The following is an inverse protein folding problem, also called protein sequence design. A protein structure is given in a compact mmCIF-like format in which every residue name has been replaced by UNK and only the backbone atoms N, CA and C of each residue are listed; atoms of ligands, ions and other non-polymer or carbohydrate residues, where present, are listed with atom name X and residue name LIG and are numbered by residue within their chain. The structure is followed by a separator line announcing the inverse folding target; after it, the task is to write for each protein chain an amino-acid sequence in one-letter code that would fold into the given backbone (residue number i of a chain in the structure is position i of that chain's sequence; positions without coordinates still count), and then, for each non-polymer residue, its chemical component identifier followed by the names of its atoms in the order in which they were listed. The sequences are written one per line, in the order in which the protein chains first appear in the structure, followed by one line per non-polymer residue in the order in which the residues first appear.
data_IF_001828659999
#
_entry.id   IF_001828659999
#
_cell.length_a   1.000
_cell.length_b   1.000
_cell.length_c   1.000
_cell.angle_alpha   90.00
_cell.angle_beta   90.00
_cell.angle_gamma   90.00
#
_symmetry.space_group_name_H-M   'P 1'
#
loop_
_entity.id
_entity.type
_entity.pdbx_description
1 polymer ?
#
# COMPACT_ATOMS: atom_id res chain seq x y z
N UNK A 1 -4.05 -1.99 6.02
CA UNK A 1 -3.33 -3.14 5.07
C UNK A 1 -2.88 -4.19 5.47
N UNK A 2 -2.95 -5.23 5.26
CA UNK A 2 -2.88 -6.52 5.57
C UNK A 2 -1.63 -7.38 4.83
N UNK A 3 -0.54 -7.22 5.13
CA UNK A 3 0.64 -7.62 4.96
C UNK A 3 0.49 -9.73 4.51
N UNK A 4 0.66 -9.76 3.35
CA UNK A 4 0.73 -11.35 3.10
C UNK A 4 1.99 -11.75 3.23
N UNK A 5 2.40 -12.78 3.95
CA UNK A 5 3.69 -13.66 4.37
C UNK A 5 3.31 -15.23 3.60
N UNK A 6 4.12 -15.46 2.96
CA UNK A 6 4.19 -17.08 1.80
C UNK A 6 4.36 -18.03 3.08
N UNK A 7 4.35 -17.56 4.52
CA UNK A 7 4.46 -19.02 5.21
C UNK A 7 3.12 -19.07 6.14
N UNK A 8 2.17 -18.18 5.84
CA UNK A 8 0.82 -18.25 6.32
C UNK A 8 0.05 -18.84 5.45
N UNK A 9 -0.68 -19.79 5.08
CA UNK A 9 -1.68 -20.00 4.15
C UNK A 9 -2.70 -19.84 5.13
N UNK A 10 -3.90 -18.28 4.31
CA UNK A 10 -5.05 -17.98 4.57
C UNK A 10 -5.70 -18.64 3.73
N UNK A 11 -6.83 -19.34 4.44
CA UNK A 11 -8.10 -19.86 3.26
C UNK A 11 -9.28 -18.56 3.24
N UNK A 12 -9.27 -18.41 2.15
CA UNK A 12 -9.98 -16.88 1.98
C UNK A 12 -11.14 -18.10 1.33
N UNK A 13 -12.16 -17.85 1.73
CA UNK A 13 -13.79 -18.49 1.51
C UNK A 13 -13.95 -17.80 0.08
N UNK A 14 -14.60 -18.75 -0.62
CA UNK A 14 -15.19 -17.87 -2.47
C UNK A 14 -16.36 -16.88 -1.45
N UNK A 15 -16.33 -16.06 -1.75
CA UNK A 15 -17.54 -15.10 -0.70
C UNK A 15 -17.72 -13.35 -1.83
N UNK A 16 -18.56 -13.96 -3.07
CA UNK A 16 -18.76 -12.62 -3.57
C UNK A 16 -19.28 -11.11 -2.49
N UNK A 17 -18.96 -11.45 -1.82
CA UNK A 17 -19.10 -10.54 -0.63
C UNK A 17 -17.75 -9.86 -0.37
N UNK A 18 -17.90 -8.66 -0.51
CA UNK A 18 -16.51 -7.66 -0.22
C UNK A 18 -17.27 -7.06 1.27
N UNK A 19 -16.36 -7.11 2.22
CA UNK A 19 -16.36 -6.55 3.49
C UNK A 19 -15.58 -5.12 3.95
N UNK A 20 -16.14 -4.20 4.73
CA UNK A 20 -15.36 -2.89 5.11
C UNK A 20 -15.47 -3.68 6.84
N UNK A 21 -14.30 -3.06 7.35
CA UNK A 21 -14.04 -2.96 8.93
C UNK A 21 -15.23 -2.89 9.79
N UNK A 22 -15.94 -2.25 9.43
CA UNK A 22 -17.54 -2.19 10.02
C UNK A 22 -18.31 -3.26 9.77
N UNK A 23 -17.81 -4.28 8.91
CA UNK A 23 -18.82 -5.43 8.67
C UNK A 23 -18.28 -6.64 9.65
N UNK A 24 -17.13 -6.54 9.68
CA UNK A 24 -16.41 -7.62 10.80
C UNK A 24 -16.46 -7.36 11.94
N UNK A 25 -16.37 -8.67 12.97
CA UNK A 25 -15.61 -8.06 14.14
C UNK A 25 -14.86 -9.74 14.69
N UNK A 26 -13.91 -8.92 15.90
CA UNK A 26 -13.12 -9.72 16.27
C UNK A 26 -13.83 -10.91 17.21
N UNK A 27 -13.90 -12.48 16.66
CA UNK A 27 -14.17 -13.12 17.95
C UNK A 27 -13.11 -13.60 18.85
N UNK A 28 -13.34 -13.04 20.37
CA UNK A 28 -12.88 -13.82 20.97
C UNK A 28 -12.46 -15.18 21.54
N UNK A 29 -11.34 -15.92 21.91
CA UNK A 29 -11.07 -16.98 22.12
C UNK A 29 -10.56 -17.17 23.23
N UNK A 30 -10.81 -18.30 23.94
CA UNK A 30 -10.44 -18.39 25.16
C UNK A 30 -8.81 -17.90 25.59
N UNK A 31 -8.34 -17.10 26.72
CA UNK A 31 -7.08 -16.52 26.49
C UNK A 31 -6.34 -17.41 27.85
N UNK A 32 -5.37 -17.50 27.30
CA UNK A 32 -4.58 -17.62 28.89
C UNK A 32 -3.62 -16.81 29.41
N UNK A 33 -3.41 -15.22 29.07
CA UNK A 33 -2.85 -14.39 29.57
C UNK A 33 -3.89 -13.69 30.33
N UNK A 34 -2.62 -13.23 31.47
CA UNK A 34 -3.13 -12.78 32.64
C UNK A 34 -2.97 -10.88 32.20
N UNK A 35 -2.16 -10.27 31.61
CA UNK A 35 -2.40 -8.98 31.86
C UNK A 35 -1.73 -8.74 30.03
N UNK A 36 -2.26 -7.34 29.45
CA UNK A 36 -2.08 -6.79 28.70
C UNK A 36 -0.33 -6.76 28.01
N UNK A 37 0.46 -6.55 29.27
CA UNK A 37 1.61 -6.47 28.94
C UNK A 37 2.46 -7.85 28.59
N UNK A 38 1.78 -8.66 28.86
CA UNK A 38 2.53 -10.17 28.57
C UNK A 38 2.18 -10.41 26.91
N UNK A 39 1.43 -9.43 26.23
CA UNK A 39 1.46 -9.78 24.75
C UNK A 39 2.66 -9.10 23.86
N UNK A 40 2.96 -9.99 23.40
CA UNK A 40 4.12 -9.87 22.19
C UNK A 40 3.26 -8.84 20.64
N UNK A 41 3.78 -7.74 21.03
CA UNK A 41 3.35 -7.34 19.57
C UNK A 41 4.27 -7.11 18.67
N UNK A 42 5.46 -7.86 18.84
CA UNK A 42 6.06 -7.41 17.35
C UNK A 42 5.63 -8.51 16.34
N UNK A 43 6.46 -7.96 15.32
CA UNK A 43 6.54 -8.38 13.76
C UNK A 43 7.48 -8.33 13.55
N UNK A 44 7.86 -9.90 12.56
CA UNK A 44 9.26 -9.53 11.46
C UNK A 44 8.60 -9.30 9.77
N UNK A 45 9.66 -8.49 9.44
CA UNK A 45 9.07 -7.90 8.30
C UNK A 45 10.47 -8.20 7.53
N UNK A 46 10.60 -9.23 6.12
CA UNK A 46 12.17 -9.31 5.89
C UNK A 46 13.23 -10.12 7.10
N UNK A 47 13.96 -9.31 7.29
CA UNK A 47 15.14 -9.76 8.19
C UNK A 47 15.18 -8.95 9.21
N UNK A 48 14.46 -8.10 9.62
CA UNK A 48 14.35 -6.84 10.62
C UNK A 48 13.35 -7.04 11.68
N UNK A 49 13.03 -6.81 12.97
CA UNK A 49 11.67 -7.13 14.19
C UNK A 49 11.26 -5.31 14.05
N UNK A 50 10.35 -5.59 14.06
CA UNK A 50 9.53 -4.46 14.34
C UNK A 50 9.10 -4.12 15.43
N UNK A 51 8.56 -3.49 16.12
CA UNK A 51 7.86 -3.13 17.52
C UNK A 51 6.30 -3.88 17.85
N UNK A 52 5.21 -3.22 16.52
CA UNK A 52 4.00 -3.31 16.34
C UNK A 52 3.91 -3.69 14.48
N UNK A 53 2.04 -4.61 14.40
CA UNK A 53 2.56 -4.66 13.03
C UNK A 53 1.71 -3.47 12.23
N UNK A 54 1.63 -2.09 12.93
CA UNK A 54 0.42 -1.09 12.20
C UNK A 54 1.85 -0.17 11.56
N UNK A 55 1.10 -0.21 10.50
CA UNK A 55 2.08 0.72 9.18
C UNK A 55 1.47 2.27 9.03
N UNK A 56 2.01 3.38 8.94
CA UNK A 56 1.45 4.72 8.21
C UNK A 56 1.32 4.21 7.06
N UNK A 57 -0.12 4.85 6.61
CA UNK A 57 -0.20 5.11 4.97
C UNK A 57 1.07 5.70 4.72
N UNK A 58 1.39 5.06 3.51
CA UNK A 58 2.30 6.17 2.91
C UNK A 58 1.83 7.15 1.96
N UNK A 59 1.14 8.15 2.38
CA UNK A 59 0.45 9.36 1.81
C UNK A 59 1.04 10.59 2.17
N UNK A 60 1.36 11.79 1.69
CA UNK A 60 2.27 13.10 1.99
C UNK A 60 1.33 13.31 2.98
N UNK A 61 0.09 13.20 3.06
CA UNK A 61 -0.89 13.78 4.27
C UNK A 61 -0.26 12.74 5.67
N UNK A 62 0.17 12.14 5.78
CA UNK A 62 0.22 10.72 6.98
C UNK A 62 1.63 10.80 7.43
N UNK A 63 2.58 10.91 6.72
CA UNK A 63 4.17 10.58 6.97
C UNK A 63 4.85 11.57 6.33
N UNK A 64 5.71 12.21 6.48
CA UNK A 64 6.69 12.85 6.24
C UNK A 64 8.32 12.74 6.52
N UNK A 65 9.34 13.47 6.14
CA UNK A 65 11.07 12.31 6.73
C UNK A 65 10.96 12.63 8.29
N UNK A 66 10.36 13.46 8.83
CA UNK A 66 10.95 13.67 10.13
C UNK A 66 10.18 12.79 11.52
N UNK A 67 8.98 12.29 10.32
CA UNK A 67 8.43 11.62 11.22
C UNK A 67 8.37 10.06 10.85
N UNK A 68 9.15 9.78 9.70
CA UNK A 68 9.62 8.36 9.19
C UNK A 68 10.92 8.28 9.89
N UNK A 69 12.18 9.39 10.36
CA UNK A 69 12.97 9.20 11.04
C UNK A 69 12.79 8.60 12.78
N UNK A 70 11.72 9.84 12.87
CA UNK A 70 11.48 9.07 14.69
C UNK A 70 11.03 7.46 14.35
N UNK A 71 10.42 7.13 13.55
CA UNK A 71 9.90 5.93 13.34
C UNK A 71 11.08 5.04 13.18
N UNK A 72 11.70 4.98 12.62
CA UNK A 72 12.91 4.43 12.28
C UNK A 72 13.89 4.41 13.77
N UNK A 73 13.99 5.16 14.29
CA UNK A 73 14.45 5.39 15.24
C UNK A 73 14.08 4.73 16.40
N UNK A 74 12.63 4.34 17.25
CA UNK A 74 11.75 4.12 17.59
C UNK A 74 11.40 2.55 17.69
N UNK A 75 12.23 2.02 16.20
CA UNK A 75 12.12 0.58 15.98
C UNK A 75 10.57 0.47 15.54
N UNK A 76 9.49 1.24 14.68
CA UNK A 76 8.27 0.94 14.41
C UNK A 76 8.85 0.77 12.67
N UNK A 77 8.12 -0.32 11.89
CA UNK A 77 8.07 -0.07 10.65
C UNK A 77 7.48 1.30 9.89
N UNK A 78 8.11 1.76 8.68
CA UNK A 78 6.95 3.07 8.36
C UNK A 78 7.21 2.45 6.56
N UNK A 79 6.87 3.51 5.87
CA UNK A 79 6.79 3.64 4.49
C UNK A 79 6.93 4.26 3.92
N UNK A 80 7.70 5.44 3.31
CA UNK A 80 7.93 6.74 2.96
C UNK A 80 6.84 6.97 1.89
N UNK A 81 6.12 7.87 1.60
CA UNK A 81 5.66 8.20 0.76
C UNK A 81 6.55 8.57 -0.78
N UNK A 82 5.58 8.69 -2.01
CA UNK A 82 6.48 8.67 -3.42
C UNK A 82 6.20 10.37 -3.72
N UNK A 83 5.52 11.05 -3.75
CA UNK A 83 5.16 11.91 -3.76
C UNK A 83 5.70 13.43 -3.54
N UNK A 84 6.09 14.44 -4.25
CA UNK A 84 7.07 15.30 -4.38
C UNK A 84 8.44 14.88 -3.13
N UNK A 85 9.07 14.03 -3.01
CA UNK A 85 9.70 13.84 -2.26
C UNK A 85 11.30 13.25 -3.18
N UNK A 86 12.53 13.20 -2.79
CA UNK A 86 13.89 12.81 -3.44
C UNK A 86 13.96 11.67 -2.86
N UNK A 87 14.02 10.70 -3.47
CA UNK A 87 14.08 9.09 -2.73
C UNK A 87 15.70 9.12 -2.81
N UNK A 88 16.20 9.98 -3.78
CA UNK A 88 17.86 9.36 -3.56
C UNK A 88 18.26 10.77 -2.07
N UNK A 89 17.92 11.62 -2.31
CA UNK A 89 18.38 12.54 -0.80
C UNK A 89 17.82 11.60 0.53
N UNK A 90 16.60 11.24 0.50
CA UNK A 90 16.18 11.09 1.75
C UNK A 90 16.79 9.63 2.06
N UNK A 91 17.15 8.42 0.91
CA UNK A 91 18.09 7.23 1.49
C UNK A 91 19.19 7.74 1.64
N UNK A 92 20.04 8.48 1.46
CA UNK A 92 21.32 8.98 1.90
C UNK A 92 21.44 9.68 3.03
N UNK A 93 20.37 9.97 3.65
CA UNK A 93 20.12 10.77 4.96
C UNK A 93 19.61 9.32 5.38
N UNK A 94 18.82 8.76 5.56
CA UNK A 94 18.52 7.86 5.81
C UNK A 94 19.83 6.44 6.94
N UNK A 95 20.69 6.43 5.55
CA UNK A 95 21.51 5.59 5.77
C UNK A 95 23.01 6.42 6.73
N UNK A 96 22.72 7.81 6.44
CA UNK A 96 24.21 8.80 7.31
C UNK A 96 23.10 8.37 8.86
N UNK A 97 22.32 8.76 9.18
CA UNK A 97 22.02 8.37 10.67
C UNK A 97 22.05 6.64 10.75
N UNK A 98 21.93 5.71 10.14
CA UNK A 98 22.41 4.47 10.32
C UNK A 98 20.76 3.50 10.51
N UNK A 99 19.89 3.75 10.00
CA UNK A 99 18.57 4.13 10.06
C UNK A 99 17.99 2.82 9.04
N UNK A 100 16.75 1.95 8.86
CA UNK A 100 16.04 1.75 7.81
C UNK A 100 15.80 2.39 7.09
N UNK A 101 16.24 1.98 5.68
CA UNK A 101 15.58 2.65 4.73
C UNK A 101 14.28 2.16 3.64
N UNK A 102 13.26 2.57 3.95
CA UNK A 102 11.85 2.32 2.80
C UNK A 102 11.37 3.18 2.46
N UNK A 103 11.12 3.08 1.16
CA UNK A 103 10.31 4.12 0.47
C UNK A 103 9.46 3.40 -0.84
N UNK A 104 8.44 4.29 -1.28
CA UNK A 104 7.84 3.99 -2.37
C UNK A 104 8.66 4.81 -3.91
N UNK A 105 7.60 3.59 -4.43
CA UNK A 105 8.37 3.92 -6.42
C UNK A 105 7.00 3.81 -6.74
N UNK A 106 6.64 4.33 -8.39
CA UNK A 106 5.45 4.00 -9.20
C UNK A 106 6.10 2.82 -9.86
N UNK A 107 5.70 2.81 -11.27
CA UNK A 107 5.51 2.21 -12.37
C UNK A 107 6.35 3.41 -13.52
N UNK A 108 6.27 4.65 -13.54
CA UNK A 108 6.82 5.51 -14.11
C UNK A 108 8.54 5.36 -14.68
N UNK A 109 9.53 5.86 -15.79
CA UNK A 109 10.39 6.03 -15.84
C UNK A 109 11.01 6.79 -14.28
N UNK A 110 11.01 7.72 -13.91
CA UNK A 110 11.76 8.35 -12.72
C UNK A 110 12.05 7.22 -11.60
N UNK A 111 10.81 6.11 -11.58
CA UNK A 111 11.05 4.95 -10.55
C UNK A 111 12.05 3.78 -11.67
N UNK A 112 12.38 3.54 -12.45
CA UNK A 112 13.44 2.73 -13.10
C UNK A 112 14.66 3.53 -12.94
N UNK A 113 14.91 4.98 -13.37
CA UNK A 113 16.31 5.79 -12.94
C UNK A 113 16.58 5.75 -11.39
N UNK A 114 15.65 5.78 -10.30
CA UNK A 114 15.83 5.74 -9.11
C UNK A 114 16.39 4.44 -8.59
N UNK A 115 15.84 3.41 -9.43
CA UNK A 115 16.35 1.91 -9.09
C UNK A 115 17.48 1.65 -9.50
N UNK A 116 17.99 2.56 -10.92
CA UNK A 116 19.05 1.83 -11.80
C UNK A 116 19.84 2.50 -11.16
N UNK A 117 19.66 4.39 -10.48
CA UNK A 117 20.93 5.40 -9.72
C UNK A 117 21.00 4.16 -8.78
N UNK A 118 20.54 3.63 -7.82
CA UNK A 118 20.91 2.57 -6.53
C UNK A 118 22.00 1.47 -6.89
N UNK A 119 21.28 0.79 -7.70
CA UNK A 119 21.97 -0.08 -8.45
C UNK A 119 23.67 0.22 -9.09
N UNK A 120 23.35 0.71 -9.63
CA UNK A 120 24.47 1.45 -9.92
C UNK A 120 25.80 2.01 -9.18
N UNK A 121 25.38 2.69 -8.37
CA UNK A 121 26.19 3.34 -6.96
C UNK A 121 26.15 2.50 -5.62
N UNK A 122 26.12 0.74 -5.97
CA UNK A 122 25.93 0.01 -4.60
C UNK A 122 25.45 0.21 -3.57
N UNK A 123 24.17 1.20 -3.25
CA UNK A 123 23.35 1.78 -2.71
C UNK A 123 22.41 0.72 -2.44
N UNK A 124 22.49 -0.21 -0.93
CA UNK A 124 21.43 -0.76 -0.60
C UNK A 124 20.07 -0.19 0.02
N UNK A 125 18.86 -0.28 -0.33
CA UNK A 125 17.77 -0.35 0.54
C UNK A 125 17.15 -1.75 0.96
N UNK A 126 16.81 -1.49 2.15
CA UNK A 126 16.20 -2.73 2.94
C UNK A 126 14.82 -2.99 2.32
N UNK A 127 13.64 -1.50 2.15
CA UNK A 127 12.38 -2.27 1.89
C UNK A 127 11.96 -1.35 0.75
N UNK A 128 11.56 -1.56 -0.13
CA UNK A 128 10.61 -1.10 -1.25
C UNK A 128 9.49 -1.22 -1.78
N UNK A 129 8.49 0.06 -1.45
CA UNK A 129 7.33 -0.23 -1.88
C UNK A 129 7.05 0.31 -3.58
N UNK A 130 6.37 -0.75 -3.80
CA UNK A 130 5.90 -0.35 -5.32
C UNK A 130 4.08 -0.16 -5.14
N UNK A 131 4.00 1.16 -5.26
CA UNK A 131 2.98 1.75 -4.79
C UNK A 131 1.67 2.49 -5.83
N UNK A 132 1.00 1.70 -6.30
CA UNK A 132 0.00 2.10 -7.07
C UNK A 132 -1.21 1.78 -7.13
N UNK A 133 -2.63 2.27 -7.41
CA UNK A 133 -4.01 2.24 -7.22
C UNK A 133 -4.79 0.74 -7.59
N UNK A 134 -3.59 0.16 -9.11
CA UNK A 134 -4.06 -0.90 -9.32
C UNK A 134 -2.94 -1.90 -9.74
N UNK A 135 -2.62 -2.45 -8.63
CA UNK A 135 -1.11 -2.93 -8.81
C UNK A 135 -1.07 -4.47 -9.56
N UNK A 136 -2.84 -5.05 -10.33
CA UNK A 136 -2.49 -6.43 -10.75
C UNK A 136 -2.57 -5.98 -12.41
N UNK A 137 -1.49 -5.69 -12.97
CA UNK A 137 -1.27 -5.04 -14.17
C UNK A 137 -0.18 -5.04 -14.55
N UNK A 138 0.23 -5.03 -15.93
CA UNK A 138 1.43 -5.50 -16.91
C UNK A 138 2.98 -4.36 -16.21
N UNK A 139 2.20 -3.32 -16.36
CA UNK A 139 3.67 -2.62 -15.93
C UNK A 139 4.28 -2.81 -14.17
N UNK A 140 3.31 -2.82 -13.26
CA UNK A 140 3.40 -3.55 -11.69
C UNK A 140 4.28 -5.21 -12.46
N UNK A 141 4.15 -5.81 -12.95
CA UNK A 141 4.83 -7.28 -13.34
C UNK A 141 5.98 -6.84 -13.69
N UNK A 142 6.46 -6.11 -14.72
CA UNK A 142 7.50 -4.96 -15.37
C UNK A 142 8.60 -4.45 -14.11
N UNK A 143 8.19 -3.86 -13.14
CA UNK A 143 8.92 -3.01 -12.32
C UNK A 143 9.20 -4.01 -11.10
N UNK A 144 8.32 -5.60 -10.66
CA UNK A 144 8.66 -6.07 -9.80
C UNK A 144 9.92 -6.73 -9.86
N UNK A 145 9.58 -7.18 -11.88
CA UNK A 145 11.11 -8.14 -11.70
C UNK A 145 12.23 -7.29 -11.97
N UNK A 146 12.31 -6.25 -12.26
CA UNK A 146 13.23 -5.11 -12.50
C UNK A 146 13.75 -4.49 -11.25
N UNK A 147 12.99 -4.26 -9.91
CA UNK A 147 13.52 -3.87 -9.17
C UNK A 147 14.60 -5.63 -7.97
N UNK A 148 14.03 -6.62 -8.22
CA UNK A 148 14.10 -7.85 -8.07
C UNK A 148 15.60 -8.21 -8.67
N UNK A 149 16.17 -7.46 -9.81
CA UNK A 149 16.80 -8.03 -10.58
C UNK A 149 18.10 -6.96 -10.33
N UNK A 150 17.85 -5.79 -10.26
CA UNK A 150 18.71 -4.65 -10.19
C UNK A 150 18.62 -4.46 -8.13
N UNK A 151 17.98 -4.76 -7.47
CA UNK A 151 18.26 -4.58 -6.13
C UNK A 151 18.03 -5.90 -5.24
N UNK A 152 18.42 -7.02 -5.62
CA UNK A 152 18.09 -8.40 -5.03
C UNK A 152 17.82 -8.51 -3.49
N UNK A 153 18.70 -7.94 -2.88
CA UNK A 153 18.61 -7.91 -1.29
C UNK A 153 17.51 -7.07 -0.84
N UNK A 154 16.75 -6.29 -1.37
CA UNK A 154 15.74 -5.63 -0.67
C UNK A 154 14.35 -6.17 -0.51
N UNK A 155 13.81 -6.03 0.58
CA UNK A 155 12.53 -6.68 0.47
C UNK A 155 11.62 -5.98 0.11
N UNK A 156 10.56 -6.12 -1.12
CA UNK A 156 9.84 -5.52 -2.01
C UNK A 156 8.11 -5.89 -1.45
N UNK A 157 8.16 -4.97 -1.29
CA UNK A 157 6.58 -5.10 -1.26
C UNK A 157 5.22 -4.21 -2.54
N UNK A 158 4.74 -4.98 -2.64
CA UNK A 158 3.83 -4.64 -4.35
C UNK A 158 2.25 -4.32 -3.87
N UNK A 159 1.77 -3.57 -4.57
CA UNK A 159 -0.01 -3.34 -4.57
C UNK A 159 0.20 -2.11 -5.02
N UNK A 160 -1.78 -1.81 -4.93
CA UNK A 160 -2.53 -2.32 -4.47
C UNK A 160 -3.12 -3.39 -5.01
N UNK A 161 -3.64 -4.14 -4.20
CA UNK A 161 -4.52 -4.90 -4.86
C UNK A 161 -5.67 -5.19 -3.95
N UNK A 162 -7.05 -5.68 -4.68
CA UNK A 162 -8.11 -5.97 -4.35
C UNK A 162 -8.57 -7.89 -4.18
N UNK A 163 -8.26 -8.35 -5.37
CA UNK A 163 -8.28 -9.54 -5.65
C UNK A 163 -7.22 -10.82 -4.99
N UNK A 164 -7.98 -12.28 -5.08
CA UNK A 164 -7.01 -13.55 -5.15
C UNK A 164 -6.46 -13.59 -5.98
N UNK A 165 -6.98 -13.33 -7.66
CA UNK A 165 -5.73 -13.61 -8.53
C UNK A 165 -4.51 -12.70 -8.57
N UNK A 166 -4.87 -10.81 -7.66
CA UNK A 166 -3.75 -10.50 -8.21
C UNK A 166 -2.76 -10.21 -6.92
N UNK A 167 -3.12 -11.53 -5.80
CA UNK A 167 -2.67 -11.42 -4.59
C UNK A 167 -1.52 -12.57 -5.25
N UNK A 168 -1.87 -13.52 -5.79
CA UNK A 168 -1.46 -14.83 -6.37
C UNK A 168 -0.29 -14.50 -7.18
N UNK A 169 -0.61 -13.23 -7.72
CA UNK A 169 -0.01 -13.32 -9.35
C UNK A 169 1.30 -12.17 -8.90
N UNK A 170 1.46 -11.16 -7.84
CA UNK A 170 2.23 -10.22 -7.52
C UNK A 170 3.40 -11.55 -6.45
N UNK A 171 2.94 -12.15 -6.22
CA UNK A 171 3.85 -13.42 -5.21
C UNK A 171 4.33 -13.51 -6.43
N UNK A 172 3.94 -14.45 -7.18
CA UNK A 172 4.70 -14.96 -8.81
C UNK A 172 5.75 -14.44 -9.33
N UNK A 173 5.50 -13.16 -9.07
CA UNK A 173 6.14 -11.74 -10.02
C UNK A 173 7.22 -11.80 -9.25
N UNK A 174 7.31 -12.23 -7.68
CA UNK A 174 8.56 -11.91 -7.14
C UNK A 174 8.26 -10.74 -5.89
N UNK A 175 7.37 -10.35 -5.96
CA UNK A 175 7.37 -10.07 -4.37
C UNK A 175 7.37 -10.40 -2.73
N UNK A 176 7.91 -9.79 -2.14
CA UNK A 176 8.03 -10.71 -0.92
C UNK A 176 6.96 -10.05 0.04
N UNK A 177 5.86 -9.39 -0.07
CA UNK A 177 4.98 -8.92 0.74
C UNK A 177 3.99 -8.30 -0.31
N UNK A 178 2.61 -8.39 -0.08
CA UNK A 178 1.69 -7.79 -0.57
C UNK A 178 0.73 -6.53 -0.28
N UNK A 179 0.69 -5.52 -0.53
CA UNK A 179 0.06 -4.69 -0.14
C UNK A 179 -2.01 -4.91 -0.66
N UNK A 180 -2.49 -5.64 0.17
CA UNK A 180 -3.99 -5.95 0.17
C UNK A 180 -4.54 -4.87 0.44
N UNK A 181 -6.13 -4.55 -0.44
CA UNK A 181 -7.10 -3.97 0.18
C UNK A 181 -6.48 -2.57 -1.05
N UNK A 182 -7.63 -1.53 -1.55
CA UNK A 182 -7.72 -0.11 -2.40
C UNK A 182 -8.78 0.15 -1.27
N UNK A 183 -7.61 1.40 -0.40
CA UNK A 183 -8.64 2.61 0.02
C UNK A 183 -9.17 3.16 -0.03
N UNK A 184 -10.78 3.48 0.79
CA UNK A 184 -11.61 4.10 -0.05
C UNK A 184 -11.41 5.09 -0.51
N UNK A 185 -10.75 5.95 -1.11
CA UNK A 185 -10.49 7.16 -1.50
C UNK A 185 -10.20 6.58 -3.60
N UNK A 186 -10.18 5.29 -3.47
CA UNK A 186 -9.52 4.88 -4.94
C UNK A 186 -10.80 4.00 -5.74
N UNK A 187 -11.75 4.62 -6.55
CA UNK A 187 -12.79 3.49 -6.97
C UNK A 187 -12.33 3.61 -8.91
N UNK A 188 -12.55 2.80 -9.47
CA UNK A 188 -12.76 2.48 -10.59
C UNK A 188 -13.53 3.02 -11.36
N UNK A 189 -13.48 3.70 -12.65
CA UNK A 189 -14.43 4.30 -13.11
C UNK A 189 -15.75 4.15 -13.31
N UNK A 190 -15.65 2.39 -13.63
CA UNK A 190 -16.88 1.98 -13.62
C UNK A 190 -17.86 1.54 -12.31
N UNK A 191 -17.03 2.32 -11.31
CA UNK A 191 -17.72 1.91 -9.88
C UNK A 191 -19.16 2.87 -9.81
N UNK A 192 -20.40 2.23 -9.53
CA UNK A 192 -21.55 2.37 -9.66
C UNK A 192 -22.12 3.14 -8.48
N UNK A 193 -21.91 4.05 -8.59
CA UNK A 193 -23.04 5.61 -7.65
C UNK A 193 -24.18 5.20 -7.35
N UNK A 194 -24.85 5.75 -7.03
CA UNK A 194 -26.37 5.94 -6.69
C UNK A 194 -26.33 7.11 -6.24
N UNK A 195 -27.40 7.46 -7.98
CA UNK A 195 -27.25 9.55 -7.46
C UNK A 195 -29.07 9.70 -7.45
N UNK A 196 -29.82 10.54 -7.52
CA UNK A 196 -30.91 10.69 -7.26
C UNK A 196 -31.93 9.87 -8.37
N UNK A 197 -31.12 10.13 -9.42
CA UNK A 197 -31.47 9.79 -10.87
C UNK A 197 -31.49 8.28 -11.54
N UNK A 198 -30.77 7.38 -10.18
CA UNK A 198 -30.18 6.28 -10.54
C UNK A 198 -29.04 5.79 -10.55
N UNK A 199 -28.51 5.08 -11.01
CA UNK A 199 -26.93 4.71 -10.65
C UNK A 199 -26.34 4.72 -11.90
N UNK A 200 -24.86 5.86 -12.04
CA UNK A 200 -24.02 5.89 -12.67
C UNK A 200 -22.60 5.69 -12.19
N UNK A 201 -21.88 5.41 -13.52
CA UNK A 201 -20.40 5.51 -13.08
C UNK A 201 -19.88 6.30 -12.34
N UNK A 202 -18.94 6.11 -11.31
CA UNK A 202 -18.15 7.23 -10.76
C UNK A 202 -17.61 8.40 -12.03
N UNK A 203 -17.03 8.16 -12.79
CA UNK A 203 -16.26 8.80 -13.98
C UNK A 203 -17.17 9.76 -14.69
N UNK A 204 -18.87 8.95 -14.70
CA UNK A 204 -19.81 10.00 -15.13
C UNK A 204 -20.54 11.15 -14.48
N UNK A 205 -20.72 10.62 -13.06
CA UNK A 205 -20.87 11.70 -11.80
C UNK A 205 -20.00 13.21 -12.15
N UNK A 206 -20.85 14.01 -12.27
CA UNK A 206 -20.98 15.20 -12.17
C UNK A 206 -20.84 16.48 -10.73
N UNK A 207 -20.31 17.45 -11.35
CA UNK A 207 -20.61 18.43 -10.09
C UNK A 207 -22.41 19.29 -10.22
N UNK A 208 -22.72 19.12 -8.79
CA UNK A 208 -24.24 19.20 -9.22
C UNK A 208 -25.56 18.09 -8.64
N UNK A 209 -24.75 17.00 -9.66
CA UNK A 209 -25.67 15.56 -8.75
C UNK A 209 -25.55 15.56 -8.02
N UNK A 210 -26.99 14.99 -7.55
CA UNK A 210 -27.14 14.54 -6.00
C UNK A 210 -27.00 13.24 -6.10
N UNK A 211 -25.85 12.64 -5.06
CA UNK A 211 -25.34 11.07 -4.28
C UNK A 211 -25.96 10.74 -3.44
N UNK A 212 -26.03 9.75 -2.71
CA UNK A 212 -26.66 8.76 -1.79
C UNK A 212 -25.41 8.75 -0.75
N UNK A 213 -25.38 9.38 0.31
CA UNK A 213 -24.66 9.44 1.34
C UNK A 213 -24.56 8.07 2.17
N UNK A 214 -23.97 8.12 2.93
CA UNK A 214 -23.95 6.78 4.35
C UNK A 214 -25.00 7.17 5.30
N UNK A 215 -25.48 8.70 5.34
CA UNK A 215 -26.32 9.34 6.52
C UNK A 215 -27.76 8.45 5.37
N UNK A 216 -27.98 8.41 4.70
CA UNK A 216 -28.76 7.41 4.11
C UNK A 216 -29.60 9.07 3.16
N UNK A 217 -29.18 9.90 2.96
CA UNK A 217 -29.70 11.40 2.44
C UNK A 217 -28.99 11.59 0.91
N UNK A 218 -29.51 12.04 0.29
CA UNK A 218 -28.80 12.75 -1.08
C UNK A 218 -28.46 14.16 -1.19
N UNK A 219 -26.66 13.90 -1.35
CA UNK A 219 -26.14 14.82 -0.83
C UNK A 219 -25.58 15.80 -2.48
N UNK A 220 -24.93 16.81 -2.41
CA UNK A 220 -24.32 17.83 -3.81
C UNK A 220 -23.27 17.49 -4.07
N UNK A 221 -22.53 16.63 -5.40
CA UNK A 221 -21.12 16.58 -5.40
C UNK A 221 -20.96 18.16 -5.51
N UNK A 222 -19.79 18.63 -4.81
CA UNK A 222 -19.19 19.99 -4.56
C UNK A 222 -18.36 19.61 -4.93
N UNK A 223 -17.16 18.65 -5.08
CA UNK A 223 -15.80 18.32 -5.88
C UNK A 223 -15.53 16.77 -6.43
N UNK A 224 -15.25 16.90 -7.95
CA UNK A 224 -14.59 15.92 -8.01
C UNK A 224 -13.54 15.62 -8.81
N UNK A 225 -12.68 14.60 -8.40
CA UNK A 225 -11.01 14.39 -8.39
C UNK A 225 -10.94 13.56 -9.43
N UNK A 226 -10.23 13.51 -10.15
CA UNK A 226 -10.14 12.51 -11.05
C UNK A 226 -8.55 12.83 -11.80
N UNK A 227 -7.89 11.47 -11.62
CA UNK A 227 -6.44 11.45 -11.62
C UNK A 227 -6.45 10.72 -13.47
N UNK A 228 -5.88 11.06 -13.93
CA UNK A 228 -5.72 10.05 -15.11
C UNK A 228 -4.30 9.45 -15.47
N UNK A 229 -4.37 8.60 -15.11
CA UNK A 229 -2.94 7.56 -15.41
C UNK A 229 -2.89 8.20 -17.26
N UNK A 230 -1.83 8.63 -17.81
CA UNK A 230 -1.29 9.04 -18.83
C UNK A 230 -0.57 7.68 -19.09
N UNK A 231 -1.19 6.42 -18.70
CA UNK A 231 -0.66 5.11 -19.37
C UNK A 231 -1.26 4.37 -19.66
N UNK A 232 -1.57 4.01 -20.88
CA UNK A 232 -2.30 2.59 -21.80
C UNK A 232 -2.92 1.46 -20.64
N UNK A 233 -3.52 1.38 -20.05
CA UNK A 233 -4.03 -0.04 -19.46
C UNK A 233 -3.40 -1.15 -20.07
#
# INVERSE_FOLDING_TARGET
YVLYNRKQKIYILLMNKKFDYDDINLIPKYSIVNSRSECDTSIKIGNNLFKNPIIPANMESVINEELAIKLAKEGYFYVMHRFNINNREFVKKMKSLNLITSISIGVNQESYDDILYFSNNNISIDYITIDIAHGHCKKMKKMVKYVKEKLPNSFLIAGNVSSIEGTIDLDKWGADAIKVGIGPGCFAAETQVLTKNGYKNISDVKLDDLVLTHKNKYEKVTTKISYHEEDDI
#
